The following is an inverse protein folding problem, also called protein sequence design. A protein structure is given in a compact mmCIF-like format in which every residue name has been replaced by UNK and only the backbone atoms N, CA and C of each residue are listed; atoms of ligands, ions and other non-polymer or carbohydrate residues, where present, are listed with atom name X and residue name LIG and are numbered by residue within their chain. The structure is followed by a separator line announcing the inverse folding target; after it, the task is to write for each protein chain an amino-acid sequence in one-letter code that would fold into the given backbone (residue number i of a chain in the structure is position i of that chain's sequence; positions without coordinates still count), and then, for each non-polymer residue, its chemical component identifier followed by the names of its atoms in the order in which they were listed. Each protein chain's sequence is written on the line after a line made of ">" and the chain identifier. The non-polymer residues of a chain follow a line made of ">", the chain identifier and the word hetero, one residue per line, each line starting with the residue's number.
data_IF_863482539231
#
_entry.id   IF_863482539231
#
_cell.length_a   1.000
_cell.length_b   1.000
_cell.length_c   1.000
_cell.angle_alpha   90.00
_cell.angle_beta   90.00
_cell.angle_gamma   90.00
#
_symmetry.space_group_name_H-M   'P 1'
#
loop_
_entity.id
_entity.type
_entity.pdbx_description
1 polymer ?
#
# COMPACT_ATOMS: atom_id res chain seq x y z
N UNK A 1 -30.13 -17.39 -4.19
CA UNK A 1 -28.72 -16.57 -5.01
C UNK A 1 -28.33 -15.90 -3.91
N UNK A 2 -27.48 -16.65 -3.30
CA UNK A 2 -27.07 -15.51 -1.90
C UNK A 2 -26.01 -14.45 -2.75
N UNK A 3 -26.55 -13.41 -2.38
CA UNK A 3 -25.36 -12.22 -3.01
C UNK A 3 -24.33 -11.59 -1.74
N UNK A 4 -22.87 -12.19 -1.79
CA UNK A 4 -22.34 -11.53 -1.22
C UNK A 4 -22.52 -9.79 -0.92
N UNK A 5 -22.87 -9.19 0.08
CA UNK A 5 -22.33 -7.31 -0.11
C UNK A 5 -21.17 -7.26 -0.28
N UNK A 6 -20.40 -8.19 0.39
CA UNK A 6 -18.50 -7.36 0.36
C UNK A 6 -17.89 -8.74 -0.20
N UNK A 7 -17.35 -8.32 -1.61
CA UNK A 7 -15.99 -8.86 -1.85
C UNK A 7 -15.26 -8.72 -1.38
N UNK A 8 -14.05 -9.64 -1.36
CA UNK A 8 -12.44 -10.29 -0.69
C UNK A 8 -11.89 -9.71 -2.44
N UNK A 9 -10.89 -8.77 -2.25
CA UNK A 9 -9.61 -9.64 -3.50
C UNK A 9 -7.97 -9.19 -3.00
N UNK A 10 -7.74 -10.26 -3.57
CA UNK A 10 -6.16 -10.33 -3.08
C UNK A 10 -5.46 -9.88 -4.21
N UNK A 11 -4.39 -8.09 -3.53
CA UNK A 11 -3.33 -7.87 -4.96
C UNK A 11 -2.26 -7.70 -4.27
N UNK A 12 -1.08 -8.31 -5.24
CA UNK A 12 0.43 -7.46 -4.69
C UNK A 12 -0.08 -6.26 -5.32
N UNK A 13 0.73 -5.22 -4.59
CA UNK A 13 1.24 -3.86 -5.27
C UNK A 13 2.16 -3.55 -5.08
N UNK A 14 3.69 -2.90 -5.92
CA UNK A 14 4.96 -2.44 -5.00
C UNK A 14 4.66 -0.67 -5.19
N UNK A 15 4.87 -0.55 -3.83
CA UNK A 15 5.05 0.70 -3.51
C UNK A 15 6.65 1.54 -3.24
N UNK A 16 6.85 2.67 -3.35
CA UNK A 16 8.22 3.02 -2.91
C UNK A 16 7.96 4.24 -2.03
N UNK A 17 8.48 4.15 -1.10
CA UNK A 17 8.81 5.65 -0.21
C UNK A 17 10.36 6.16 0.29
N UNK A 18 10.37 7.43 0.32
CA UNK A 18 11.62 8.34 0.39
C UNK A 18 11.10 8.89 1.90
N UNK A 19 11.96 8.98 2.80
CA UNK A 19 11.85 9.58 4.18
C UNK A 19 13.69 10.13 4.93
N UNK A 20 13.95 10.66 5.43
CA UNK A 20 14.57 11.00 6.59
C UNK A 20 15.02 10.13 7.39
N UNK A 21 14.32 9.26 7.66
CA UNK A 21 14.03 8.19 8.29
C UNK A 21 13.67 7.13 7.38
N UNK A 22 14.26 5.67 8.04
CA UNK A 22 14.07 4.43 7.34
C UNK A 22 12.17 4.09 7.60
N UNK A 23 11.95 4.35 9.05
CA UNK A 23 10.71 4.48 9.66
C UNK A 23 9.53 5.10 8.71
N UNK A 24 9.69 6.91 8.11
CA UNK A 24 9.05 7.56 7.30
C UNK A 24 9.45 7.23 6.24
N UNK A 25 9.98 6.94 5.30
CA UNK A 25 10.05 6.04 4.25
C UNK A 25 9.37 4.74 3.66
N UNK A 26 9.61 4.11 4.94
CA UNK A 26 8.22 2.76 5.04
C UNK A 26 6.35 3.57 5.28
N UNK A 27 6.47 4.20 6.24
CA UNK A 27 5.27 4.79 6.28
C UNK A 27 4.57 5.48 5.25
N UNK A 28 5.71 6.39 4.22
CA UNK A 28 5.35 7.29 3.18
C UNK A 28 4.99 6.15 1.83
N UNK A 29 5.67 5.15 1.63
CA UNK A 29 5.45 3.77 1.13
C UNK A 29 4.18 3.33 1.23
N UNK A 30 3.93 2.79 2.03
CA UNK A 30 2.26 2.52 2.89
C UNK A 30 1.27 3.01 2.35
N UNK A 31 1.23 4.50 2.59
CA UNK A 31 0.30 5.15 2.55
C UNK A 31 -0.34 5.15 0.74
N UNK A 32 0.47 5.25 -0.14
CA UNK A 32 0.51 4.73 -1.53
C UNK A 32 -0.42 3.70 -1.57
N UNK A 33 -0.28 2.62 -0.70
CA UNK A 33 -0.97 1.31 -1.34
C UNK A 33 -2.62 1.79 -1.74
N UNK A 34 -3.09 2.66 -0.82
CA UNK A 34 -4.45 2.94 -0.80
C UNK A 34 -5.13 3.68 -2.23
N UNK A 35 -4.56 3.85 -2.83
CA UNK A 35 -4.22 5.07 -4.23
C UNK A 35 -4.20 3.58 -5.14
N UNK A 36 -3.51 2.48 -5.05
CA UNK A 36 -2.98 1.94 -5.73
C UNK A 36 -4.00 0.50 -6.04
N UNK A 37 -4.46 0.13 -4.69
CA UNK A 37 -6.05 -0.89 -4.63
C UNK A 37 -7.22 0.16 -4.80
N UNK A 38 -7.52 1.14 -5.06
CA UNK A 38 -8.51 2.12 -5.24
C UNK A 38 -8.67 2.33 -6.51
N UNK A 39 -9.22 1.61 -7.58
CA UNK A 39 -9.46 1.55 -9.23
C UNK A 39 -10.56 3.17 -9.01
N UNK A 40 -12.02 2.78 -8.06
CA UNK A 40 -13.04 3.93 -8.09
C UNK A 40 -13.11 4.16 -6.78
N UNK A 41 -13.27 5.47 -6.26
CA UNK A 41 -13.34 6.36 -5.47
C UNK A 41 -15.42 6.28 -5.22
N UNK A 42 -15.84 5.72 -5.77
CA UNK A 42 -17.35 5.74 -5.43
C UNK A 42 -17.49 5.22 -4.48
N UNK A 43 -17.91 5.67 -3.14
CA UNK A 43 -18.96 5.39 -1.57
C UNK A 43 -18.49 4.01 -0.99
N UNK A 44 -17.57 2.99 -1.35
CA UNK A 44 -17.02 2.08 -0.66
C UNK A 44 -15.68 2.27 0.42
N UNK A 45 -16.18 1.81 2.03
CA UNK A 45 -15.02 1.75 3.05
C UNK A 45 -13.98 0.72 2.25
N UNK A 46 -13.00 0.89 2.50
CA UNK A 46 -11.93 -0.52 1.65
C UNK A 46 -11.32 -0.44 3.22
N UNK A 47 -11.35 -1.29 3.88
CA UNK A 47 -9.80 -1.77 5.03
C UNK A 47 -9.22 -2.96 4.18
N UNK A 48 -8.02 -2.37 4.14
CA UNK A 48 -6.72 -2.84 3.45
C UNK A 48 -5.95 -3.68 4.79
N UNK A 49 -5.74 -5.22 4.27
CA UNK A 49 -5.05 -5.58 5.82
C UNK A 49 -4.08 -6.34 4.54
N UNK A 50 -2.15 -5.95 5.22
CA UNK A 50 -1.33 -6.34 4.36
C UNK A 50 -1.15 -8.05 4.66
N UNK A 51 -1.25 -8.54 4.30
CA UNK A 51 -0.74 -9.84 4.36
C UNK A 51 0.84 -10.35 4.22
N UNK A 52 1.22 -9.46 3.55
CA UNK A 52 2.93 -9.88 3.82
C UNK A 52 3.34 -8.39 3.16
N UNK A 53 4.75 -7.90 3.36
CA UNK A 53 5.15 -6.83 2.84
C UNK A 53 6.78 -7.22 2.83
N UNK A 54 7.13 -7.22 1.65
CA UNK A 54 9.07 -7.81 1.32
C UNK A 54 9.80 -6.67 0.55
N UNK A 55 10.56 -6.14 1.64
CA UNK A 55 11.94 -5.21 1.25
C UNK A 55 12.25 -5.71 -0.11
N UNK A 56 11.76 -5.17 -1.41
CA UNK A 56 12.44 -5.24 -2.52
C UNK A 56 13.64 -4.93 -3.10
N UNK A 57 14.04 -2.91 -2.46
CA UNK A 57 14.86 -2.45 -2.45
C UNK A 57 15.25 -1.94 -1.37
N UNK A 58 16.49 -1.12 -1.05
CA UNK A 58 16.79 0.15 0.00
C UNK A 58 18.00 0.71 -0.42
N UNK A 59 17.80 1.90 -0.67
CA UNK A 59 19.00 3.03 -1.44
C UNK A 59 18.78 4.43 -0.26
N UNK A 60 20.27 3.99 0.25
CA UNK A 60 20.52 5.53 1.10
C UNK A 60 21.32 6.59 0.16
N UNK A 61 20.58 7.44 0.44
CA UNK A 61 21.29 8.37 -0.43
C UNK A 61 22.07 9.58 0.51
N UNK A 62 22.97 9.84 0.69
CA UNK A 62 23.91 10.87 2.03
C UNK A 62 24.19 11.83 0.73
N UNK A 63 23.28 12.77 0.45
CA UNK A 63 24.24 14.46 0.07
C UNK A 63 25.51 14.57 0.64
N UNK A 64 26.34 15.00 0.55
CA UNK A 64 28.04 15.42 0.76
C UNK A 64 28.04 17.08 0.56
#
# INVERSE_FOLDING_TARGET
>A
MTTAINTTRERTVRVTGKGETKQKAFAQALSQIQKQVVENEDAVTLQITPLQVTPVSLQSETYR
#
